data_IF_308279860008
#
_entry.id   IF_308279860008
#
_cell.length_a   1.000
_cell.length_b   1.000
_cell.length_c   1.000
_cell.angle_alpha   90.00
_cell.angle_beta   90.00
_cell.angle_gamma   90.00
#
_symmetry.space_group_name_H-M   'P 1'
#
loop_
_entity.id
_entity.type
_entity.pdbx_description
1 polymer ?
#
# COMPACT_ATOMS: atom_id res chain seq x y z
N UNK A 1 -24.86 6.48 -0.11
CA UNK A 1 -24.26 6.15 0.44
C UNK A 1 -23.60 6.86 1.75
N UNK A 2 -23.85 6.56 3.39
CA UNK A 2 -23.21 7.29 4.11
C UNK A 2 -21.71 7.02 4.73
N UNK A 3 -20.87 7.49 4.92
CA UNK A 3 -19.49 7.44 5.20
C UNK A 3 -19.48 7.42 6.69
N UNK A 4 -19.10 6.36 7.03
CA UNK A 4 -18.56 6.31 8.94
C UNK A 4 -17.96 7.71 9.21
N UNK A 5 -18.08 8.04 10.22
CA UNK A 5 -17.23 9.63 10.83
C UNK A 5 -15.60 8.66 11.36
N UNK A 6 -15.51 7.45 11.38
CA UNK A 6 -14.54 6.64 11.87
C UNK A 6 -13.61 6.53 10.78
N UNK A 7 -14.27 6.42 9.01
CA UNK A 7 -13.47 6.21 8.33
C UNK A 7 -13.01 7.82 7.41
N UNK A 8 -13.98 8.44 7.83
CA UNK A 8 -13.93 10.17 7.44
C UNK A 8 -12.67 10.89 8.07
N UNK A 9 -12.52 10.43 9.31
CA UNK A 9 -11.10 10.70 10.41
C UNK A 9 -9.86 10.42 9.89
N UNK A 10 -9.61 9.15 9.10
CA UNK A 10 -8.49 8.53 7.96
C UNK A 10 -8.16 9.20 6.86
N UNK A 11 -9.06 10.20 5.98
CA UNK A 11 -8.89 11.37 5.07
C UNK A 11 -7.74 12.22 5.10
N UNK A 12 -7.23 12.68 5.57
CA UNK A 12 -6.24 13.31 5.88
C UNK A 12 -5.05 12.64 5.95
N UNK A 13 -4.80 11.55 6.41
CA UNK A 13 -3.70 10.37 6.76
C UNK A 13 -3.85 9.77 4.86
N UNK A 14 -5.17 9.35 4.66
CA UNK A 14 -4.78 8.87 3.45
C UNK A 14 -4.43 9.72 2.37
N UNK A 15 -4.94 11.01 2.18
CA UNK A 15 -4.33 12.16 1.43
C UNK A 15 -2.44 12.50 1.35
N UNK A 16 -2.22 12.49 2.81
CA UNK A 16 -0.66 12.50 2.71
C UNK A 16 0.53 11.33 2.58
N UNK A 17 -0.52 10.09 2.63
CA UNK A 17 0.33 8.74 2.49
C UNK A 17 0.35 8.66 0.64
N UNK A 18 -0.81 8.94 0.07
CA UNK A 18 -0.59 9.00 -1.35
C UNK A 18 0.18 9.90 -1.69
N UNK A 19 0.49 11.50 -1.51
CA UNK A 19 1.02 12.26 -1.97
C UNK A 19 2.89 11.88 -1.63
N UNK A 20 2.32 11.73 -0.55
CA UNK A 20 4.52 10.74 -0.41
C UNK A 20 4.64 9.88 -0.84
N UNK A 21 3.56 8.98 -1.30
CA UNK A 21 4.39 7.82 -2.05
C UNK A 21 3.81 8.13 -3.84
N UNK A 22 3.84 9.18 -4.14
CA UNK A 22 3.11 9.45 -5.39
C UNK A 22 4.76 10.21 -5.94
N UNK A 23 5.32 11.34 -4.93
CA UNK A 23 6.85 11.24 -4.94
C UNK A 23 7.77 10.38 -5.12
N UNK A 24 7.67 8.80 -4.70
CA UNK A 24 8.98 8.12 -4.69
C UNK A 24 8.16 6.63 -5.26
N UNK A 25 7.85 6.77 -6.80
CA UNK A 25 7.74 5.95 -7.47
C UNK A 25 8.88 5.11 -7.72
N UNK A 26 9.11 3.99 -7.77
CA UNK A 26 10.09 2.56 -7.76
C UNK A 26 9.38 1.83 -8.78
N UNK A 27 10.23 0.93 -9.66
CA UNK A 27 9.45 0.38 -10.52
C UNK A 27 9.72 -1.08 -10.52
N UNK A 28 8.69 -2.36 -10.89
CA UNK A 28 9.59 -3.74 -11.18
C UNK A 28 9.55 -4.38 -9.64
N UNK A 29 10.62 -4.96 -9.47
CA UNK A 29 11.17 -5.55 -8.03
C UNK A 29 12.19 -4.44 -7.73
N UNK A 30 12.08 -3.20 -7.64
CA UNK A 30 13.04 -2.11 -7.29
C UNK A 30 12.39 -1.19 -6.38
N UNK A 31 11.38 -1.64 -5.16
CA UNK A 31 10.89 -1.15 -4.62
C UNK A 31 10.81 -0.81 -3.13
N UNK A 32 12.25 -0.85 -2.56
CA UNK A 32 12.72 -1.08 -1.67
C UNK A 32 12.43 0.17 -0.39
N UNK A 33 12.27 1.39 -1.08
CA UNK A 33 11.72 2.69 -0.06
C UNK A 33 10.07 2.92 0.08
N UNK A 34 9.88 2.43 -1.24
CA UNK A 34 8.02 2.17 -1.13
C UNK A 34 7.54 0.95 0.09
N UNK A 35 8.46 0.26 0.12
CA UNK A 35 8.37 -0.83 1.36
C UNK A 35 8.97 -0.41 2.46
N UNK A 36 9.65 0.54 2.78
CA UNK A 36 9.89 0.62 3.77
C UNK A 36 8.94 2.07 4.60
N UNK A 37 8.43 2.69 3.25
CA UNK A 37 7.51 3.48 3.76
C UNK A 37 6.42 2.91 4.32
N UNK A 38 5.78 1.93 3.54
CA UNK A 38 4.55 1.25 3.78
C UNK A 38 5.02 0.47 5.11
N UNK A 39 6.53 -0.65 5.80
CA UNK A 39 6.41 -0.14 7.10
C UNK A 39 6.15 0.42 8.00
N UNK A 40 6.89 1.68 7.78
CA UNK A 40 7.24 2.80 9.07
C UNK A 40 5.67 3.44 8.98
N UNK A 41 4.73 3.19 8.12
CA UNK A 41 3.59 3.74 8.21
C UNK A 41 2.09 3.25 8.68
N UNK A 42 3.25 2.05 9.21
CA UNK A 42 2.15 0.63 10.06
C UNK A 42 2.04 0.37 11.70
N UNK A 43 1.36 0.30 12.56
CA UNK A 43 1.48 0.84 13.46
C UNK A 43 2.07 -0.74 14.17
N UNK A 44 2.40 -1.78 13.00
CA UNK A 44 2.31 -3.42 13.59
C UNK A 44 3.71 -3.79 13.04
N UNK A 45 4.32 -4.47 13.33
CA UNK A 45 5.30 -5.39 12.52
C UNK A 45 4.50 -6.17 11.60
N UNK A 46 5.70 -6.33 10.65
CA UNK A 46 5.32 -7.17 9.26
C UNK A 46 5.61 -8.73 10.20
N UNK A 47 4.49 -9.71 9.31
CA UNK A 47 4.42 -10.68 9.23
C UNK A 47 5.54 -11.58 8.70
N UNK A 48 5.67 -11.00 6.97
CA UNK A 48 7.07 -11.41 6.13
C UNK A 48 7.58 -9.72 5.87
N UNK A 49 8.79 -9.57 5.13
CA UNK A 49 9.15 -8.93 4.78
C UNK A 49 10.46 -9.13 4.00
N UNK A 50 10.77 -8.59 3.28
CA UNK A 50 12.00 -9.48 2.12
C UNK A 50 12.87 -7.72 1.83
N UNK A 51 12.11 -6.75 2.10
CA UNK A 51 13.03 -5.36 1.64
C UNK A 51 11.95 -4.40 0.67
N UNK A 52 11.18 -5.16 -0.20
CA UNK A 52 10.88 -5.14 -1.52
C UNK A 52 9.33 -5.66 -1.55
N UNK A 53 8.76 -6.55 -0.76
CA UNK A 53 7.80 -6.83 -0.46
C UNK A 53 7.02 -7.26 1.08
N UNK A 54 6.00 -7.26 1.26
CA UNK A 54 5.67 -7.46 2.41
C UNK A 54 4.30 -7.87 2.71
N UNK A 55 4.04 -8.68 3.94
CA UNK A 55 2.63 -9.04 4.21
C UNK A 55 2.48 -8.61 5.66
N UNK A 56 1.24 -8.27 5.96
CA UNK A 56 0.70 -8.13 7.03
C UNK A 56 -0.46 -8.92 7.83
N UNK A 57 -0.76 -9.50 8.91
CA UNK A 57 -2.01 -10.75 9.47
C UNK A 57 -2.08 -9.82 10.46
N UNK A 58 -3.66 -9.68 10.55
CA UNK A 58 -4.37 -9.31 11.54
C UNK A 58 -5.24 -10.54 11.89
N UNK A 59 -4.69 -11.19 13.07
CA UNK A 59 -5.87 -12.39 13.67
C UNK A 59 -7.81 -12.05 13.81
N UNK A 60 -8.25 -12.78 13.28
CA UNK A 60 -9.87 -13.31 13.65
C UNK A 60 -10.10 -14.25 14.79
N UNK A 61 -11.06 -13.93 15.03
CA UNK A 61 -11.48 -15.29 16.14
C UNK A 61 -12.18 -16.39 14.69
N UNK A 62 -12.66 -16.30 13.90
CA UNK A 62 -13.19 -17.20 12.59
C UNK A 62 -11.74 -17.35 12.10
N UNK A 63 -11.89 -19.05 11.63
CA UNK A 63 -10.90 -19.80 10.82
C UNK A 63 -10.83 -19.34 10.09
N UNK A 64 -11.90 -18.60 8.95
CA UNK A 64 -11.77 -18.02 7.81
C UNK A 64 -10.85 -16.60 7.32
N UNK A 65 -9.71 -16.01 5.99
CA UNK A 65 -9.24 -15.21 6.35
C UNK A 65 -9.85 -14.29 4.92
N UNK A 66 -9.52 -13.02 5.12
CA UNK A 66 -10.15 -11.90 3.70
C UNK A 66 -8.72 -11.40 3.38
N UNK A 67 -8.41 -11.77 2.31
CA UNK A 67 -6.69 -11.70 2.01
C UNK A 67 -7.03 -10.08 0.98
N UNK A 68 -6.39 -8.74 1.16
CA UNK A 68 -6.22 -7.70 0.51
C UNK A 68 -5.15 -7.56 0.10
N UNK A 69 -5.07 -7.14 -1.21
CA UNK A 69 -3.63 -7.25 -2.33
C UNK A 69 -3.78 -5.87 -3.31
N UNK A 70 -2.31 -4.93 -2.80
CA UNK A 70 -2.09 -4.37 -3.95
C UNK A 70 -0.85 -4.04 -4.40
N UNK A 71 -0.45 -3.49 -5.35
CA UNK A 71 0.82 -3.18 -5.77
C UNK A 71 1.57 -2.33 -5.28
N UNK A 72 2.53 -1.96 -5.73
CA UNK A 72 3.87 -1.04 -4.98
C UNK A 72 4.58 -0.32 -6.29
N UNK A 73 4.63 -0.93 -6.91
CA UNK A 73 5.66 -0.51 -7.98
C UNK A 73 4.96 0.58 -9.38
N UNK A 74 5.36 1.52 -9.45
CA UNK A 74 5.02 2.50 -10.43
C UNK A 74 5.71 2.08 -12.18
N UNK A 75 5.21 2.66 -13.11
CA UNK A 75 6.01 2.88 -14.36
C UNK A 75 6.94 3.92 -14.98
N UNK A 76 7.69 3.58 -15.92
CA UNK A 76 8.83 3.76 -16.11
C UNK A 76 8.58 5.23 -17.25
N UNK A 77 7.75 5.87 -16.74
CA UNK A 77 7.06 7.03 -17.42
C UNK A 77 7.80 8.40 -16.78
N UNK A 78 8.22 9.85 -17.22
CA UNK A 78 8.01 11.22 -16.36
C UNK A 78 6.69 11.48 -16.19
N UNK A 79 6.58 11.85 -15.39
CA UNK A 79 5.86 13.21 -15.12
C UNK A 79 5.72 14.08 -15.70
N UNK A 80 4.90 14.40 -16.23
CA UNK A 80 4.51 15.82 -17.04
C UNK A 80 3.94 17.09 -15.81
N UNK A 81 2.68 16.38 -14.60
CA UNK A 81 2.22 17.28 -13.94
C UNK A 81 2.76 18.01 -13.12
N UNK A 82 2.60 19.53 -12.88
CA UNK A 82 2.77 20.73 -12.32
C UNK A 82 2.24 20.75 -10.50
N UNK A 83 1.73 20.01 -9.88
CA UNK A 83 1.73 19.71 -8.74
C UNK A 83 2.56 19.58 -7.89
N UNK A 84 2.70 19.87 -6.58
CA UNK A 84 3.42 20.03 -5.74
C UNK A 84 3.99 18.64 -4.98
N UNK A 85 3.85 17.67 -5.27
CA UNK A 85 3.77 16.35 -4.88
C UNK A 85 3.95 15.17 -6.02
N UNK A 86 4.21 15.79 -7.28
CA UNK A 86 4.59 15.22 -8.63
C UNK A 86 5.84 14.55 -8.46
N UNK A 87 5.94 13.63 -9.14
CA UNK A 87 7.14 12.76 -9.00
C UNK A 87 8.70 13.32 -9.84
N UNK A 88 9.60 13.71 -9.11
CA UNK A 88 10.49 14.07 -9.89
C UNK A 88 11.77 13.31 -10.43
N UNK A 89 11.31 12.37 -10.55
CA UNK A 89 12.44 10.70 -10.96
C UNK A 89 11.49 10.37 -12.23
N UNK A 90 12.46 9.05 -12.83
CA UNK A 90 12.15 8.42 -13.97
C UNK A 90 10.90 7.88 -14.68
N UNK A 91 10.31 7.94 -13.08
CA UNK A 91 8.78 6.74 -12.96
C UNK A 91 7.80 7.65 -12.39
N UNK A 92 6.89 7.00 -12.73
CA UNK A 92 5.12 7.50 -12.16
C UNK A 92 4.13 6.79 -11.66
N UNK A 93 3.60 6.88 -10.86
CA UNK A 93 2.17 5.98 -10.10
C UNK A 93 1.46 6.09 -11.25
N UNK A 94 1.66 5.93 -12.27
CA UNK A 94 0.30 6.77 -13.47
C UNK A 94 -0.91 5.88 -13.45
N UNK A 95 -0.85 4.35 -13.12
CA UNK A 95 -1.55 3.79 -12.74
C UNK A 95 -2.53 3.45 -11.40
N UNK A 96 -2.22 4.21 -10.35
CA UNK A 96 -2.71 4.68 -9.21
C UNK A 96 -2.12 4.00 -8.30
N UNK A 97 -1.35 3.08 -8.33
CA UNK A 97 -0.96 2.20 -7.21
C UNK A 97 -0.24 2.65 -5.34
N UNK A 98 0.07 4.31 -6.06
CA UNK A 98 0.03 4.96 -4.68
C UNK A 98 -1.30 4.85 -3.88
N UNK A 99 -2.24 5.27 -4.69
CA UNK A 99 -3.83 5.15 -4.37
C UNK A 99 -4.05 4.16 -3.61
N UNK A 100 -3.76 2.88 -3.72
CA UNK A 100 -4.20 1.63 -3.97
C UNK A 100 -3.99 1.24 -2.24
N UNK A 101 -1.93 1.22 -1.81
CA UNK A 101 -1.28 1.58 -0.95
C UNK A 101 -1.84 2.73 -0.27
N UNK A 102 -2.18 3.75 -0.47
CA UNK A 102 -2.86 4.80 0.46
C UNK A 102 -4.07 4.41 1.25
N UNK A 103 -5.01 3.26 0.70
CA UNK A 103 -6.46 2.85 0.85
C UNK A 103 -5.92 1.57 1.82
N UNK A 104 -5.23 0.75 1.58
CA UNK A 104 -4.27 -0.99 1.68
C UNK A 104 -3.82 0.10 3.22
N UNK A 105 -3.39 1.23 3.65
CA UNK A 105 -2.08 1.29 5.04
C UNK A 105 -3.60 1.97 5.71
N UNK A 106 -4.39 2.80 4.97
CA UNK A 106 -5.57 2.78 6.33
C UNK A 106 -6.52 1.91 6.34
N UNK A 107 -6.94 1.26 5.69
CA UNK A 107 -7.92 -0.11 5.93
C UNK A 107 -7.12 -0.44 7.13
N UNK A 108 -5.80 -1.37 7.47
CA UNK A 108 -5.27 -1.68 7.91
C UNK A 108 -5.28 -1.07 9.06
N UNK A 109 -5.32 0.29 9.38
CA UNK A 109 -5.23 1.31 10.66
C UNK A 109 -6.98 1.24 11.12
N UNK A 110 -7.64 1.28 10.33
CA UNK A 110 -8.81 1.06 10.67
C UNK A 110 -8.86 -0.48 11.62
N UNK A 111 -8.57 -1.15 10.96
CA UNK A 111 -9.06 -2.60 11.91
C UNK A 111 -8.00 -2.89 12.81
N UNK A 112 -6.70 -2.60 12.99
CA UNK A 112 -6.23 -2.11 13.84
C UNK A 112 -6.85 -1.98 15.44
N UNK A 113 -7.55 -0.74 15.34
CA UNK A 113 -8.85 -0.56 15.99
C UNK A 113 -9.87 -0.89 16.42
N UNK A 114 -10.24 -1.09 15.19
CA UNK A 114 -11.84 -1.63 15.35
C UNK A 114 -11.61 -3.54 14.65
N UNK A 115 -11.51 -4.40 15.76
CA UNK A 115 -11.29 -5.64 15.58
C UNK A 115 -12.25 -6.29 14.39
N UNK A 116 -11.77 -7.11 13.95
CA UNK A 116 -13.06 -8.05 12.95
C UNK A 116 -13.25 -9.24 13.42
N UNK A 117 -14.06 -10.06 12.81
CA UNK A 117 -14.45 -10.77 13.01
C UNK A 117 -13.46 -12.33 12.56
N UNK A 118 -13.41 -12.15 11.06
CA UNK A 118 -12.22 -13.02 9.84
C UNK A 118 -11.53 -12.29 10.16
N UNK A 119 -9.90 -13.23 10.40
CA UNK A 119 -8.51 -12.85 9.84
C UNK A 119 -8.60 -12.11 8.72
N UNK A 120 -7.18 -10.95 8.52
CA UNK A 120 -7.20 -10.31 7.73
C UNK A 120 -5.68 -10.41 7.63
N UNK A 121 -5.68 -10.82 5.93
CA UNK A 121 -4.03 -10.63 5.36
C UNK A 121 -4.10 -9.25 4.40
N UNK A 122 -3.08 -8.73 4.39
CA UNK A 122 -2.64 -7.59 3.39
C UNK A 122 -1.78 -7.65 3.33
N UNK A 123 -1.47 -8.13 1.88
CA UNK A 123 -0.48 -7.90 1.15
C UNK A 123 0.01 -6.89 -0.01
N UNK A 124 1.20 -6.44 0.34
CA UNK A 124 1.78 -5.70 -0.22
C UNK A 124 3.03 -6.05 -1.96
N UNK A 125 2.54 -5.58 -2.95
CA UNK A 125 3.46 -6.88 -4.12
C UNK A 125 3.98 -5.84 -5.11
N UNK A 126 5.15 -6.15 -5.18
CA UNK A 126 5.85 -5.19 -6.08
C UNK A 126 5.38 -5.86 -7.36
N UNK A 127 6.04 -5.36 -8.54
CA UNK A 127 6.28 -6.31 -9.93
C UNK A 127 5.15 -6.12 -10.81
N UNK A 128 3.86 -5.64 -10.66
CA UNK A 128 2.76 -5.76 -11.16
C UNK A 128 3.09 -5.32 -12.65
N UNK A 129 3.47 -4.31 -13.05
CA UNK A 129 3.65 -3.49 -14.34
C UNK A 129 4.76 -4.29 -14.85
N UNK A 130 5.70 -4.66 -14.75
CA UNK A 130 6.90 -5.60 -15.32
C UNK A 130 6.70 -7.49 -15.45
N UNK A 131 5.81 -7.88 -14.43
CA UNK A 131 5.18 -9.02 -14.06
C UNK A 131 6.38 -9.80 -12.89
N UNK A 132 5.73 -11.11 -12.62
CA UNK A 132 6.22 -11.78 -12.22
C UNK A 132 6.49 -11.29 -10.35
N UNK A 133 5.80 -10.43 -9.73
CA UNK A 133 5.77 -10.18 -8.19
C UNK A 133 4.65 -11.35 -7.78
N UNK A 134 3.46 -11.29 -8.36
CA UNK A 134 2.35 -12.07 -7.26
C UNK A 134 3.48 -13.69 -7.61
N UNK A 135 4.49 -14.08 -8.80
CA UNK A 135 5.08 -15.72 -8.70
C UNK A 135 5.84 -15.27 -7.26
N UNK A 136 6.62 -14.42 -7.53
CA UNK A 136 7.60 -14.31 -6.12
C UNK A 136 6.95 -14.63 -5.06
N UNK A 137 5.93 -13.95 -4.40
CA UNK A 137 5.10 -13.79 -3.31
C UNK A 137 4.67 -15.02 -3.03
N UNK A 138 4.76 -16.42 -3.98
CA UNK A 138 3.79 -18.03 -3.81
C UNK A 138 5.11 -18.42 -3.51
#
# INVERSE_FOLDING_TARGET
MKIRNEIKALYDMLVRIRRDLHQMPETGFDTFNTMAYVVNSIPIAADAYDGFSGVFYLPGKNTACIAFRCELDGLPVKEENLFSYASENKAMHACGHDAHMAIMICTLHYFIQHPFEYSLLFIFQPAEESGGGAKHMI
#
